data_IF_670208252302
#
_entry.id   IF_670208252302
#
_cell.length_a   1.000
_cell.length_b   1.000
_cell.length_c   1.000
_cell.angle_alpha   90.00
_cell.angle_beta   90.00
_cell.angle_gamma   90.00
#
_symmetry.space_group_name_H-M   'P 1'
#
loop_
_entity.id
_entity.type
_entity.pdbx_description
1 polymer ?
#
# COMPACT_ATOMS: atom_id res chain seq x y z
N UNK A 1 35.00 -12.62 -13.49
CA UNK A 1 33.94 -11.50 -13.40
C UNK A 1 32.69 -11.67 -12.43
N UNK A 2 33.12 -11.02 -10.89
CA UNK A 2 31.83 -11.00 -9.96
C UNK A 2 31.01 -10.17 -10.37
N UNK A 3 29.60 -10.79 -11.10
CA UNK A 3 28.41 -10.15 -11.06
C UNK A 3 28.00 -9.69 -9.69
N UNK A 4 27.63 -8.36 -9.90
CA UNK A 4 27.27 -7.68 -8.85
C UNK A 4 25.65 -7.95 -8.97
N UNK A 5 25.17 -8.75 -8.21
CA UNK A 5 23.64 -8.42 -8.29
C UNK A 5 22.66 -7.32 -7.72
N UNK A 6 22.10 -6.65 -9.00
CA UNK A 6 21.15 -5.78 -8.69
C UNK A 6 19.77 -6.45 -7.39
N UNK A 7 19.97 -5.80 -6.04
CA UNK A 7 18.77 -5.89 -5.65
C UNK A 7 17.66 -4.91 -6.41
N UNK A 8 16.35 -5.76 -6.49
CA UNK A 8 15.34 -4.88 -6.91
C UNK A 8 14.61 -5.10 -5.33
N UNK A 9 13.78 -4.20 -5.53
CA UNK A 9 13.01 -3.90 -4.36
C UNK A 9 11.33 -4.94 -5.57
N UNK A 10 11.13 -5.89 -4.18
CA UNK A 10 9.61 -6.70 -4.32
C UNK A 10 8.58 -6.57 -3.30
N UNK A 11 7.86 -6.02 -3.79
CA UNK A 11 6.21 -6.24 -2.85
C UNK A 11 5.24 -7.92 -3.38
N UNK A 12 4.88 -8.76 -2.07
CA UNK A 12 4.29 -9.45 -2.45
C UNK A 12 3.06 -9.84 -1.48
N UNK A 13 2.31 -10.44 -1.44
CA UNK A 13 1.34 -11.15 -0.55
C UNK A 13 1.09 -12.71 -0.63
N UNK A 14 0.90 -12.89 0.41
CA UNK A 14 0.41 -14.40 0.73
C UNK A 14 -1.15 -14.44 0.62
N UNK A 15 -1.75 -13.54 0.95
CA UNK A 15 -3.10 -13.05 0.93
C UNK A 15 -3.90 -13.68 -0.66
N UNK A 16 -2.57 -13.03 -1.61
CA UNK A 16 -3.60 -12.88 -2.80
C UNK A 16 -2.03 -12.78 -3.76
N UNK A 17 -2.38 -13.39 -5.33
CA UNK A 17 -1.45 -13.30 -6.22
C UNK A 17 -1.01 -12.19 -7.02
N UNK A 18 -0.15 -11.33 -7.17
CA UNK A 18 0.01 -10.61 -8.37
C UNK A 18 -0.49 -10.55 -9.49
N UNK A 19 -1.95 -9.32 -9.72
CA UNK A 19 -3.02 -9.65 -10.86
C UNK A 19 -4.21 -10.69 -10.49
N UNK A 20 -4.08 -10.80 -9.78
CA UNK A 20 -4.89 -11.96 -9.13
C UNK A 20 -5.92 -11.73 -8.37
N UNK A 21 -7.02 -11.59 -8.03
CA UNK A 21 -8.03 -11.42 -7.24
C UNK A 21 -8.11 -11.44 -5.50
N UNK A 22 -8.45 -10.01 -5.06
CA UNK A 22 -8.07 -10.06 -3.33
C UNK A 22 -9.23 -10.64 -2.93
N UNK A 23 -8.97 -11.86 -2.00
CA UNK A 23 -10.23 -12.69 -1.22
C UNK A 23 -11.18 -11.71 -0.39
N UNK A 24 -12.38 -12.06 -0.60
CA UNK A 24 -13.13 -11.38 -0.14
C UNK A 24 -13.17 -11.14 2.05
N UNK A 25 -12.31 -11.34 2.47
CA UNK A 25 -11.76 -11.12 3.70
C UNK A 25 -11.37 -10.13 3.95
N UNK A 26 -10.99 -9.05 2.59
CA UNK A 26 -10.43 -7.52 2.70
C UNK A 26 -11.00 -6.83 2.14
N UNK A 27 -12.26 -7.31 1.62
CA UNK A 27 -13.19 -6.14 1.71
C UNK A 27 -14.02 -6.28 2.02
N UNK A 28 -14.59 -5.06 1.79
CA UNK A 28 -16.18 -4.65 2.48
C UNK A 28 -17.06 -5.80 2.03
N UNK A 29 -17.45 -6.80 1.53
CA UNK A 29 -18.25 -8.03 1.34
C UNK A 29 -17.40 -8.85 2.70
N UNK A 30 -16.23 -8.29 3.51
CA UNK A 30 -16.17 -9.81 4.34
C UNK A 30 -15.48 -8.76 5.57
N UNK A 31 -14.99 -9.22 6.69
CA UNK A 31 -14.10 -8.71 7.43
C UNK A 31 -13.63 -7.12 7.32
N UNK A 32 -12.92 -7.34 6.08
CA UNK A 32 -12.50 -6.20 5.72
C UNK A 32 -11.07 -5.55 6.75
N UNK A 33 -10.57 -6.81 6.69
CA UNK A 33 -9.28 -7.01 7.25
C UNK A 33 -7.77 -6.49 6.07
N UNK A 34 -6.63 -5.46 6.38
CA UNK A 34 -5.39 -5.68 5.59
C UNK A 34 -4.97 -6.80 5.31
N UNK A 35 -4.59 -6.92 3.72
CA UNK A 35 -3.89 -8.56 3.12
C UNK A 35 -2.50 -8.08 3.66
N UNK A 36 -1.74 -9.71 4.08
CA UNK A 36 -0.55 -9.45 3.99
C UNK A 36 -0.07 -9.37 3.58
N UNK A 37 1.31 -8.54 3.51
CA UNK A 37 2.23 -8.02 2.69
C UNK A 37 3.72 -8.36 3.15
N UNK A 38 4.73 -8.34 1.96
CA UNK A 38 6.11 -8.82 2.23
C UNK A 38 6.91 -8.00 1.51
N UNK A 39 8.18 -8.14 1.43
CA UNK A 39 8.92 -6.97 0.74
C UNK A 39 10.66 -7.57 0.98
N UNK A 40 11.43 -7.54 -0.37
CA UNK A 40 12.38 -7.86 -0.11
C UNK A 40 13.08 -7.24 -1.11
N UNK A 41 14.93 -7.15 -1.19
CA UNK A 41 15.24 -6.09 -2.14
C UNK A 41 15.73 -4.70 -1.57
N UNK A 42 15.68 -4.22 -0.45
CA UNK A 42 16.03 -3.06 0.35
C UNK A 42 17.15 -2.45 0.15
N UNK A 43 17.23 -1.31 -1.03
CA UNK A 43 18.30 -0.78 -1.02
C UNK A 43 19.02 -0.12 -0.26
N UNK A 44 20.66 -0.20 0.23
CA UNK A 44 21.31 0.43 0.98
C UNK A 44 21.17 1.97 1.32
N UNK A 45 20.67 2.63 2.51
CA UNK A 45 20.14 3.61 2.84
C UNK A 45 19.21 3.87 2.91
N UNK A 46 18.21 2.89 2.84
CA UNK A 46 16.94 3.36 3.38
C UNK A 46 16.18 3.28 4.99
N UNK A 47 15.88 4.23 4.86
CA UNK A 47 15.62 4.39 6.75
C UNK A 47 14.44 5.01 7.12
N UNK A 48 13.36 4.41 6.07
CA UNK A 48 11.80 4.38 6.07
C UNK A 48 11.49 3.56 4.60
N UNK A 49 10.05 3.33 5.18
CA UNK A 49 9.17 2.99 3.93
C UNK A 49 7.71 3.82 3.81
N UNK A 50 6.95 3.54 2.81
CA UNK A 50 5.73 4.48 2.55
C UNK A 50 5.26 3.49 2.39
N UNK A 51 3.58 3.42 2.07
CA UNK A 51 3.05 2.31 1.70
C UNK A 51 1.41 3.19 1.13
N UNK A 52 1.27 3.21 -0.12
CA UNK A 52 -0.15 3.60 -0.18
C UNK A 52 -0.79 2.99 -1.53
N UNK A 53 -2.16 2.61 -1.20
CA UNK A 53 -3.09 1.58 -1.70
C UNK A 53 -3.71 1.99 -2.44
N UNK A 54 -3.80 2.32 -3.81
CA UNK A 54 -4.94 2.86 -4.57
C UNK A 54 -5.89 2.71 -5.53
N UNK A 55 -7.00 2.68 -5.99
CA UNK A 55 -7.44 1.92 -6.85
C UNK A 55 -8.07 3.03 -8.28
N UNK A 56 -7.07 3.63 -9.32
CA UNK A 56 -6.90 3.91 -10.30
C UNK A 56 -8.89 3.75 -11.38
N UNK A 57 -9.53 2.93 -10.74
CA UNK A 57 -10.58 2.58 -11.75
C UNK A 57 -12.10 3.11 -11.05
N UNK A 58 -11.73 3.64 -9.83
CA UNK A 58 -13.32 4.60 -9.26
C UNK A 58 -13.96 5.35 -10.40
N UNK A 59 -14.99 5.54 -10.21
CA UNK A 59 -16.02 4.71 -9.91
C UNK A 59 -16.35 3.58 -10.72
N UNK A 60 -15.99 3.48 -12.10
CA UNK A 60 -16.25 2.88 -13.40
C UNK A 60 -14.84 2.44 -14.07
N UNK A 61 -14.63 1.18 -14.21
CA UNK A 61 -12.83 0.92 -15.40
C UNK A 61 -13.38 1.45 -16.51
N UNK A 62 -14.69 1.95 -17.14
CA UNK A 62 -15.28 1.63 -18.30
C UNK A 62 -14.88 3.35 -18.48
N UNK A 63 -15.02 4.21 -17.64
CA UNK A 63 -14.96 5.64 -17.69
C UNK A 63 -14.44 6.05 -15.80
N UNK A 64 -13.17 5.76 -15.57
CA UNK A 64 -12.66 6.10 -14.41
C UNK A 64 -12.59 7.83 -14.64
N UNK A 65 -12.76 8.69 -13.19
CA UNK A 65 -13.29 10.08 -13.01
C UNK A 65 -12.24 9.91 -11.47
N UNK A 66 -11.51 8.95 -10.99
CA UNK A 66 -10.40 9.51 -9.55
C UNK A 66 -9.82 8.58 -9.51
N UNK A 67 -8.67 8.65 -8.94
CA UNK A 67 -7.95 7.82 -8.24
C UNK A 67 -8.36 7.77 -6.73
N UNK A 68 -8.67 6.61 -6.17
CA UNK A 68 -9.44 6.37 -5.22
C UNK A 68 -8.45 6.05 -4.05
N UNK A 69 -8.33 6.41 -2.76
CA UNK A 69 -7.00 5.87 -1.75
C UNK A 69 -7.30 5.45 -0.57
N UNK A 70 -7.24 4.01 -0.62
CA UNK A 70 -7.74 3.01 0.75
C UNK A 70 -6.59 2.86 2.03
N UNK A 71 -5.47 3.44 1.49
CA UNK A 71 -4.71 3.00 2.67
C UNK A 71 -3.38 3.71 2.81
N UNK A 72 -3.08 4.67 3.41
CA UNK A 72 -1.51 5.32 3.44
C UNK A 72 -0.80 4.93 4.75
N UNK A 73 0.57 4.55 4.81
CA UNK A 73 1.66 4.12 5.78
C UNK A 73 2.85 5.04 5.43
N UNK A 74 2.97 5.46 6.74
CA UNK A 74 4.40 6.12 7.07
C UNK A 74 5.34 5.58 7.97
N UNK A 75 6.69 6.04 8.12
CA UNK A 75 7.63 5.89 8.84
C UNK A 75 7.87 3.96 9.27
N UNK A 76 7.47 3.46 8.30
CA UNK A 76 7.73 1.94 8.75
C UNK A 76 9.18 1.87 8.50
N UNK A 77 9.73 0.78 9.90
CA UNK A 77 11.31 1.14 10.05
C UNK A 77 12.35 0.17 8.92
N UNK A 78 13.13 1.03 8.69
CA UNK A 78 13.74 0.16 7.86
C UNK A 78 14.21 -1.37 8.15
N UNK A 79 13.99 -1.70 9.29
CA UNK A 79 14.04 -3.38 9.73
C UNK A 79 12.93 -4.04 9.57
N UNK A 80 11.72 -3.61 8.98
CA UNK A 80 10.64 -4.15 8.80
C UNK A 80 10.60 -4.93 7.42
N UNK A 81 10.10 -5.68 7.20
CA UNK A 81 10.36 -6.51 5.79
C UNK A 81 8.52 -7.13 5.76
N UNK A 82 7.89 -6.99 6.56
CA UNK A 82 6.56 -7.66 6.10
C UNK A 82 5.60 -7.16 7.13
N UNK A 83 4.09 -7.30 6.52
CA UNK A 83 3.32 -6.87 7.36
C UNK A 83 2.05 -8.28 7.62
N UNK A 84 1.49 -8.28 8.74
CA UNK A 84 0.78 -9.23 8.77
C UNK A 84 -0.84 -9.13 8.58
N UNK A 85 -1.38 -10.64 7.72
CA UNK A 85 -3.25 -10.25 7.53
C UNK A 85 -3.47 -9.29 8.94
N UNK A 86 -4.12 -8.39 8.52
CA UNK A 86 -5.08 -8.08 9.63
C UNK A 86 -4.47 -6.85 10.66
N UNK A 87 -3.33 -6.39 10.05
CA UNK A 87 -2.77 -5.03 10.86
C UNK A 87 -3.31 -3.80 10.97
N UNK A 88 -3.26 -3.66 12.49
CA UNK A 88 -3.88 -2.03 12.92
C UNK A 88 -2.74 -1.43 13.25
N UNK A 89 -3.55 0.25 13.78
CA UNK A 89 -2.39 0.75 14.35
C UNK A 89 -1.85 0.63 15.70
N UNK A 90 -2.69 -0.63 16.20
CA UNK A 90 -2.13 -1.28 17.44
C UNK A 90 -0.87 -2.56 17.25
N UNK A 91 -0.86 -2.85 16.42
CA UNK A 91 -0.08 -3.94 15.80
C UNK A 91 0.80 -3.92 14.39
N UNK A 92 0.91 -1.85 14.06
CA UNK A 92 1.72 -1.63 13.34
C UNK A 92 3.55 -2.13 13.74
N UNK A 93 4.51 -2.02 13.48
CA UNK A 93 5.59 -2.21 13.52
C UNK A 93 5.84 -0.72 14.06
N UNK A 94 6.85 -0.83 14.88
CA UNK A 94 7.02 0.40 15.91
C UNK A 94 7.55 2.06 15.38
N UNK A 95 7.04 3.01 15.55
CA UNK A 95 7.10 3.98 14.74
C UNK A 95 6.33 4.07 13.48
N UNK A 96 6.05 3.03 13.12
CA UNK A 96 4.96 3.35 12.12
C UNK A 96 3.31 4.10 11.78
N UNK A 97 3.35 5.08 10.78
CA UNK A 97 2.23 5.70 11.10
C UNK A 97 1.16 5.89 10.40
N UNK A 98 -0.43 6.01 10.09
CA UNK A 98 -1.18 5.90 9.32
C UNK A 98 -1.58 7.51 9.14
N UNK A 99 -1.68 7.25 7.65
CA UNK A 99 -2.32 8.56 7.04
C UNK A 99 -3.54 8.81 6.78
N UNK A 100 -3.95 9.59 5.81
CA UNK A 100 -5.63 9.88 5.71
C UNK A 100 -5.54 9.09 4.11
N UNK A 101 -7.18 8.28 4.02
CA UNK A 101 -7.18 8.01 2.72
C UNK A 101 -8.38 9.01 2.65
N UNK A 102 -9.34 8.58 1.49
CA UNK A 102 -10.27 9.02 0.78
C UNK A 102 -11.57 8.89 1.48
N UNK A 103 -11.88 8.09 2.69
CA UNK A 103 -13.30 8.35 2.98
C UNK A 103 -12.77 9.28 4.51
N UNK A 104 -11.55 9.94 4.56
CA UNK A 104 -11.53 10.92 5.61
C UNK A 104 -10.86 10.21 6.65
N UNK A 105 -10.58 8.94 6.95
CA UNK A 105 -10.14 8.26 8.24
C UNK A 105 -8.84 7.74 8.09
N UNK A 106 -8.48 7.11 8.87
CA UNK A 106 -7.15 6.10 8.90
C UNK A 106 -7.22 5.02 9.09
N UNK A 107 -6.05 4.21 8.35
CA UNK A 107 -6.21 2.65 8.41
C UNK A 107 -6.54 2.20 7.29
N UNK A 108 -6.65 1.16 6.80
CA UNK A 108 -7.13 -0.01 5.90
C UNK A 108 -8.20 0.21 5.35
N UNK A 109 -8.73 0.22 4.42
CA UNK A 109 -10.47 0.20 4.11
C UNK A 109 -10.56 -0.40 2.86
N UNK A 110 -11.06 -1.63 2.44
CA UNK A 110 -11.08 -2.38 1.50
C UNK A 110 -11.32 -2.53 0.29
N UNK A 111 -11.46 -3.06 -0.38
CA UNK A 111 -11.99 -2.91 -2.03
C UNK A 111 -13.65 -2.90 -1.86
N UNK A 112 -14.61 -2.10 -2.63
CA UNK A 112 -16.00 -2.10 -2.55
C UNK A 112 -16.41 -1.43 -3.78
N UNK A 113 -15.73 -2.15 -5.05
CA UNK A 113 -16.40 -1.25 -6.37
C UNK A 113 -17.55 -1.27 -6.98
N UNK A 114 -18.20 0.37 -7.01
CA UNK A 114 -19.67 -0.17 -7.20
C UNK A 114 -20.14 -0.56 -8.34
N UNK A 115 -19.11 -0.51 -9.23
CA UNK A 115 -19.01 -1.26 -10.88
C UNK A 115 -17.77 -1.77 -11.44
N UNK A 116 -18.17 -3.49 -11.87
CA UNK A 116 -16.92 -3.89 -12.74
C UNK A 116 -16.15 -4.37 -11.50
N UNK A 117 -14.65 -4.40 -12.10
CA UNK A 117 -13.26 -5.33 -11.68
C UNK A 117 -12.98 -4.08 -11.84
N UNK A 118 -12.42 -3.46 -10.44
CA UNK A 118 -11.19 -2.83 -9.95
C UNK A 118 -9.89 -3.29 -9.85
N UNK A 119 -8.83 -2.52 -10.36
CA UNK A 119 -7.53 -2.62 -9.62
C UNK A 119 -7.23 -1.87 -8.62
N UNK A 120 -6.83 -2.70 -7.44
CA UNK A 120 -6.18 -2.20 -6.23
C UNK A 120 -3.93 -2.02 -6.64
N UNK A 121 -3.59 -0.93 -6.42
CA UNK A 121 -2.43 -0.37 -6.47
C UNK A 121 -1.76 -0.54 -5.15
N UNK A 122 -1.12 -1.38 -5.15
CA UNK A 122 -0.21 -1.56 -3.60
C UNK A 122 1.19 -1.28 -3.75
N UNK A 123 1.71 0.13 -3.33
CA UNK A 123 2.61 0.79 -3.85
C UNK A 123 3.57 1.34 -2.59
N UNK A 124 5.21 1.03 -2.75
CA UNK A 124 6.23 0.52 -1.59
C UNK A 124 7.05 1.35 -2.36
N UNK A 125 7.62 2.25 -1.16
CA UNK A 125 8.35 3.19 -1.55
C UNK A 125 9.52 3.10 0.19
N UNK A 126 10.93 2.98 -0.63
CA UNK A 126 12.00 2.55 0.34
C UNK A 126 12.74 4.12 0.23
N UNK A 127 12.68 4.98 1.55
CA UNK A 127 12.95 6.13 1.43
C UNK A 127 14.36 6.34 2.45
N UNK A 128 15.19 7.27 2.06
CA UNK A 128 16.32 7.76 2.79
C UNK A 128 16.51 8.60 3.97
N UNK A 129 14.78 8.87 4.48
CA UNK A 129 14.73 9.58 5.27
C UNK A 129 13.28 8.99 6.50
N UNK A 130 13.40 9.40 7.04
CA UNK A 130 11.72 9.39 8.26
C UNK A 130 11.41 10.64 7.79
N UNK A 131 9.83 10.68 8.42
CA UNK A 131 9.16 11.76 8.34
C UNK A 131 8.11 12.08 9.44
N UNK A 132 9.29 12.43 10.69
CA UNK A 132 8.10 12.63 11.94
C UNK A 132 7.37 13.69 12.09
N UNK A 133 7.61 14.76 11.60
CA UNK A 133 6.86 15.45 11.55
C UNK A 133 5.57 15.83 10.65
N UNK A 134 5.40 14.58 9.69
CA UNK A 134 4.31 14.43 9.32
C UNK A 134 3.18 14.61 10.40
N UNK A 135 2.01 15.05 9.90
CA UNK A 135 0.74 14.35 10.88
C UNK A 135 -0.58 14.08 10.06
N UNK A 136 -0.62 12.68 10.27
CA UNK A 136 -1.85 12.45 9.21
C UNK A 136 -2.23 12.77 7.88
N UNK A 137 -1.08 12.48 6.94
CA UNK A 137 -1.22 13.66 5.45
C UNK A 137 -1.85 12.33 4.94
N UNK A 138 -2.52 13.04 3.53
CA UNK A 138 -3.02 12.32 2.78
C UNK A 138 -2.04 12.07 1.93
N UNK A 139 -2.61 11.44 0.93
CA UNK A 139 -1.60 10.64 -0.17
C UNK A 139 -0.78 11.94 -1.04
N UNK A 140 -1.54 12.83 -1.38
CA UNK A 140 -0.92 14.16 -1.85
C UNK A 140 -0.08 14.65 -0.98
N UNK A 141 0.25 15.41 0.66
CA UNK A 141 0.97 15.54 1.48
C UNK A 141 2.43 14.72 1.53
N UNK A 142 2.01 13.46 1.35
CA UNK A 142 2.99 12.25 1.63
C UNK A 142 3.82 11.97 0.73
N UNK A 143 3.32 11.75 -0.76
CA UNK A 143 4.03 12.30 -2.29
C UNK A 143 4.94 13.47 -2.50
N UNK A 144 4.63 14.87 -1.62
CA UNK A 144 5.07 16.17 -1.63
C UNK A 144 6.25 15.41 -0.45
N UNK A 145 6.22 14.89 0.43
CA UNK A 145 7.17 14.93 1.36
C UNK A 145 8.49 13.77 0.86
N UNK A 146 8.00 12.92 0.05
CA UNK A 146 8.74 11.72 -0.26
C UNK A 146 9.78 12.29 -1.59
N UNK A 147 9.43 13.16 -2.29
CA UNK A 147 9.87 14.03 -3.30
C UNK A 147 10.94 14.24 -3.43
N UNK A 148 12.22 13.44 -4.14
CA UNK A 148 13.62 13.77 -4.02
C UNK A 148 14.18 12.37 -3.05
N UNK A 149 13.74 12.04 -2.34
CA UNK A 149 13.72 11.22 -0.83
C UNK A 149 13.84 9.61 -1.06
N UNK A 150 13.10 9.11 -2.51
CA UNK A 150 12.76 7.76 -3.26
C UNK A 150 13.96 7.30 -3.39
N UNK A 151 14.14 5.82 -3.17
CA UNK A 151 15.53 5.54 -3.42
C UNK A 151 14.97 3.80 -4.11
N UNK A 152 13.96 3.67 -4.07
CA UNK A 152 13.74 2.34 -4.65
C UNK A 152 11.73 2.42 -4.51
N UNK A 153 10.95 2.15 -5.52
CA UNK A 153 9.77 1.92 -5.68
C UNK A 153 8.97 0.86 -6.17
N UNK A 154 8.04 0.09 -5.86
CA UNK A 154 8.25 -1.26 -6.38
C UNK A 154 5.74 -1.15 -6.29
N UNK A 155 5.23 -1.92 -6.94
CA UNK A 155 3.70 -1.88 -6.76
C UNK A 155 3.35 -3.73 -6.75
N UNK A 156 2.41 -4.09 -6.03
CA UNK A 156 1.69 -5.23 -6.49
C UNK A 156 0.04 -4.71 -6.48
N UNK A 157 -0.37 -5.17 -7.84
CA UNK A 157 -1.70 -5.19 -8.25
C UNK A 157 -2.42 -6.66 -8.20
N UNK A 158 -3.52 -5.73 -6.73
CA UNK A 158 -4.96 -7.05 -6.96
C UNK A 158 -6.07 -6.77 -7.75
N UNK A 159 -7.35 -7.37 -7.66
CA UNK A 159 -8.27 -6.67 -8.24
C UNK A 159 -9.56 -7.47 -7.43
N UNK A 160 -10.85 -6.70 -7.28
CA UNK A 160 -11.97 -7.39 -7.00
C UNK A 160 -13.23 -6.80 -7.88
N UNK A 161 -13.87 -7.56 -8.09
CA UNK A 161 -15.34 -7.07 -8.14
C UNK A 161 -16.20 -7.73 -7.24
N UNK A 162 -17.31 -6.73 -7.02
CA UNK A 162 -18.41 -6.96 -5.99
C UNK A 162 -19.35 -8.65 -6.14
N UNK A 163 -19.43 -9.40 -5.62
CA UNK A 163 -19.84 -10.59 -5.68
C UNK A 163 -21.89 -10.21 -5.46
N UNK A 164 -21.83 -9.54 -4.76
CA UNK A 164 -23.43 -9.29 -4.23
C UNK A 164 -23.68 -7.88 -5.00
N UNK A 165 -24.31 -7.50 -5.47
CA UNK A 165 -24.86 -6.26 -6.46
C UNK A 165 -25.64 -5.71 -5.91
#
# INVERSE_FOLDING_TARGET
MSGFAVLTLVLTSTSFTAGGAIPSAHTCEGADRAPALAWSGVPAGTKSFALIVDDPDAPDPKAPQTTWVHWVLYDLPATASALPAGVTVATLPAGAREGRNDWGTTGWRGPCPPIGRHRYVFKLYALDLSLPLLATPDKAHLEQAMQGHVLAQTQLIGTYEKKHK
#
